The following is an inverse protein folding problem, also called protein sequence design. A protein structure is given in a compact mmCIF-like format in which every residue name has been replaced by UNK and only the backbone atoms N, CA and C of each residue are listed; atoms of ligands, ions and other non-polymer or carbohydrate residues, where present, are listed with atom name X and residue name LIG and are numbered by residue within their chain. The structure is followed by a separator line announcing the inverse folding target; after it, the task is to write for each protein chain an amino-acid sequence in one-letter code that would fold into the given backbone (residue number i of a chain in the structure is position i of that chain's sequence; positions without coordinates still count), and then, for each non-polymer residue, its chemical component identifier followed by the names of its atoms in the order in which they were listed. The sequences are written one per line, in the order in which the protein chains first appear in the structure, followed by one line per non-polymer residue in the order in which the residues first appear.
data_IF_157278506121
#
_entry.id   IF_157278506121
#
_cell.length_a   1.000
_cell.length_b   1.000
_cell.length_c   1.000
_cell.angle_alpha   90.00
_cell.angle_beta   90.00
_cell.angle_gamma   90.00
#
_symmetry.space_group_name_H-M   'P 1'
#
loop_
_entity.id
_entity.type
_entity.pdbx_description
1 polymer ?
#
# COMPACT_ATOMS: atom_id res chain seq x y z
N UNK A 1 -20.40 -5.86 -23.39
CA UNK A 1 -22.08 -6.31 -23.01
C UNK A 1 -22.62 -5.47 -21.74
N UNK A 2 -23.71 -5.38 -21.68
CA UNK A 2 -24.37 -4.61 -20.26
C UNK A 2 -24.60 -6.14 -20.00
N UNK A 3 -24.85 -5.92 -18.32
CA UNK A 3 -25.09 -6.97 -17.82
C UNK A 3 -27.00 -7.64 -18.27
N UNK A 4 -27.53 -6.50 -19.07
CA UNK A 4 -28.66 -6.85 -19.84
C UNK A 4 -28.94 -7.68 -21.22
N UNK A 5 -27.70 -8.32 -21.56
CA UNK A 5 -27.65 -8.69 -22.92
C UNK A 5 -26.75 -10.56 -22.30
N UNK A 6 -26.61 -10.54 -21.22
CA UNK A 6 -26.74 -12.19 -20.93
C UNK A 6 -27.69 -12.79 -20.44
N UNK A 7 -27.66 -13.91 -21.66
CA UNK A 7 -28.98 -15.34 -21.96
C UNK A 7 -28.41 -16.61 -21.07
N UNK A 8 -29.33 -17.27 -20.62
CA UNK A 8 -29.66 -18.94 -20.22
C UNK A 8 -29.08 -18.75 -18.91
N UNK A 9 -27.87 -19.62 -18.90
CA UNK A 9 -27.48 -20.54 -17.84
C UNK A 9 -26.92 -19.47 -17.26
N UNK A 10 -26.18 -18.46 -17.85
CA UNK A 10 -24.81 -17.11 -17.64
C UNK A 10 -25.47 -16.49 -16.61
N UNK A 11 -26.56 -15.78 -16.97
CA UNK A 11 -27.79 -14.93 -16.45
C UNK A 11 -28.11 -15.65 -14.71
N UNK A 12 -28.45 -16.54 -15.06
CA UNK A 12 -28.99 -16.99 -13.33
C UNK A 12 -27.49 -16.67 -12.25
N UNK A 13 -26.39 -17.36 -13.03
CA UNK A 13 -24.80 -17.80 -12.21
C UNK A 13 -24.85 -16.32 -11.26
N UNK A 14 -24.65 -15.55 -12.74
CA UNK A 14 -24.61 -13.87 -12.44
C UNK A 14 -25.51 -12.98 -11.09
N UNK A 15 -26.61 -13.81 -11.48
CA UNK A 15 -27.86 -13.20 -10.35
C UNK A 15 -27.79 -13.56 -9.03
N UNK A 16 -27.42 -15.28 -9.24
CA UNK A 16 -26.95 -16.02 -7.87
C UNK A 16 -26.12 -15.46 -7.55
N UNK A 17 -24.60 -14.72 -8.06
CA UNK A 17 -23.38 -14.59 -7.00
C UNK A 17 -23.90 -13.02 -6.63
N UNK A 18 -24.65 -12.32 -7.44
CA UNK A 18 -25.19 -11.06 -6.88
C UNK A 18 -25.95 -11.69 -5.65
N UNK A 19 -26.65 -12.26 -5.63
CA UNK A 19 -27.35 -12.22 -4.29
C UNK A 19 -26.93 -12.79 -3.52
N UNK A 20 -25.89 -13.62 -3.38
CA UNK A 20 -25.27 -14.37 -2.29
C UNK A 20 -24.33 -13.17 -2.00
N UNK A 21 -23.71 -12.29 -2.60
CA UNK A 21 -22.76 -11.51 -2.11
C UNK A 21 -23.28 -10.52 -1.60
N UNK A 22 -24.58 -9.88 -2.01
CA UNK A 22 -25.57 -9.03 -1.22
C UNK A 22 -25.85 -9.52 0.08
N UNK A 23 -26.27 -10.93 0.50
CA UNK A 23 -26.34 -11.49 1.36
C UNK A 23 -25.10 -11.62 2.71
N UNK A 24 -24.11 -11.99 1.75
CA UNK A 24 -23.04 -12.01 2.68
C UNK A 24 -22.58 -10.17 3.12
N UNK A 25 -22.56 -9.33 2.34
CA UNK A 25 -22.28 -7.89 2.63
C UNK A 25 -23.23 -7.66 3.81
N UNK A 26 -24.83 -8.20 4.11
CA UNK A 26 -25.94 -7.75 4.68
C UNK A 26 -25.17 -8.48 6.63
N UNK A 27 -24.57 -9.24 6.62
CA UNK A 27 -23.54 -10.25 7.51
C UNK A 27 -22.69 -9.19 7.61
N UNK A 28 -21.78 -8.74 7.05
CA UNK A 28 -20.69 -8.39 7.71
C UNK A 28 -20.79 -6.68 8.30
N UNK A 29 -21.61 -5.85 7.38
CA UNK A 29 -22.55 -4.71 7.73
C UNK A 29 -22.96 -4.87 9.23
N UNK A 30 -23.56 -6.25 9.49
CA UNK A 30 -24.39 -6.28 10.83
C UNK A 30 -22.87 -6.75 11.69
N UNK A 31 -22.14 -7.16 11.36
CA UNK A 31 -20.93 -7.33 12.39
C UNK A 31 -20.48 -5.90 12.72
N UNK A 32 -19.82 -4.92 11.79
CA UNK A 32 -19.93 -4.19 12.14
C UNK A 32 -20.58 -3.26 12.74
N UNK A 33 -21.78 -2.80 12.33
CA UNK A 33 -22.30 -2.22 13.24
C UNK A 33 -22.49 -2.81 14.95
N UNK A 34 -22.66 -4.06 15.27
CA UNK A 34 -22.43 -4.11 16.22
C UNK A 34 -21.58 -4.53 17.13
N UNK A 35 -20.11 -4.52 16.46
CA UNK A 35 -18.98 -4.52 17.01
C UNK A 35 -18.42 -3.11 17.57
N UNK A 36 -19.12 -1.47 17.21
CA UNK A 36 -19.37 -0.54 17.78
C UNK A 36 -20.56 -0.38 19.27
N UNK A 37 -21.18 -1.29 19.54
CA UNK A 37 -21.73 -1.77 20.93
C UNK A 37 -20.77 -1.62 22.01
N UNK A 38 -21.16 -0.56 23.21
CA UNK A 38 -20.87 -1.10 24.38
C UNK A 38 -19.44 0.06 24.74
N UNK A 39 -18.80 -0.49 25.93
CA UNK A 39 -17.79 0.70 26.41
C UNK A 39 -16.62 0.79 26.11
N UNK A 40 -16.14 -0.23 24.90
CA UNK A 40 -14.97 -0.36 24.32
C UNK A 40 -15.62 -0.41 22.56
N UNK A 41 -16.77 -0.12 22.35
CA UNK A 41 -17.58 -0.25 21.28
C UNK A 41 -16.19 0.83 20.11
N UNK A 42 -16.08 2.11 20.31
CA UNK A 42 -15.01 2.50 19.54
C UNK A 42 -13.81 1.82 18.79
N UNK A 43 -13.46 1.54 19.53
CA UNK A 43 -11.73 0.85 19.33
C UNK A 43 -12.30 -0.35 18.30
N UNK A 44 -12.92 -1.53 19.04
CA UNK A 44 -13.10 -2.79 18.45
C UNK A 44 -14.41 -2.33 17.40
N UNK A 45 -14.65 -1.52 17.22
CA UNK A 45 -15.60 -1.03 15.86
C UNK A 45 -14.31 -0.96 14.87
N UNK A 46 -13.37 -0.46 14.97
CA UNK A 46 -13.03 0.56 14.33
C UNK A 46 -12.04 -0.45 13.72
N UNK A 47 -11.03 -1.40 14.58
CA UNK A 47 -10.69 -2.83 14.43
C UNK A 47 -11.40 -3.56 13.33
N UNK A 48 -12.48 -4.15 13.89
CA UNK A 48 -13.54 -5.16 12.99
C UNK A 48 -13.76 -3.99 11.24
N UNK A 49 -14.07 -2.64 11.76
CA UNK A 49 -14.43 -2.39 10.36
C UNK A 49 -13.23 -2.48 9.38
N UNK A 50 -12.04 -2.06 9.76
CA UNK A 50 -10.68 -1.95 8.98
C UNK A 50 -10.54 -3.81 8.72
N UNK A 51 -10.57 -4.95 9.37
CA UNK A 51 -10.56 -6.40 9.15
C UNK A 51 -11.37 -6.26 7.92
N UNK A 52 -12.90 -6.09 7.73
CA UNK A 52 -13.51 -6.27 6.71
C UNK A 52 -13.30 -5.42 5.61
N UNK A 53 -13.38 -4.34 5.86
CA UNK A 53 -12.73 -3.38 4.81
C UNK A 53 -11.18 -3.60 3.91
N UNK A 54 -10.52 -4.47 4.53
CA UNK A 54 -9.31 -5.56 3.82
C UNK A 54 -9.55 -6.93 3.74
N UNK A 55 -10.83 -7.59 3.99
CA UNK A 55 -11.38 -8.73 3.71
C UNK A 55 -12.18 -8.53 2.05
N UNK A 56 -12.73 -7.43 1.91
CA UNK A 56 -13.47 -6.75 0.97
C UNK A 56 -12.75 -6.35 -0.61
N UNK A 57 -11.51 -6.11 0.15
CA UNK A 57 -10.56 -6.19 -1.16
C UNK A 57 -10.17 -7.30 -2.49
N UNK A 58 -9.80 -8.76 -1.45
CA UNK A 58 -9.79 -9.50 -2.52
C UNK A 58 -10.71 -9.86 -3.20
N UNK A 59 -12.15 -9.72 -2.09
CA UNK A 59 -13.59 -10.47 -2.37
C UNK A 59 -14.48 -9.55 -3.73
N UNK A 60 -13.98 -8.11 -3.70
CA UNK A 60 -14.83 -7.13 -4.79
C UNK A 60 -14.03 -7.89 -5.65
N UNK A 61 -12.42 -8.17 -5.95
CA UNK A 61 -12.19 -8.23 -6.67
C UNK A 61 -12.45 -9.59 -7.33
N UNK A 62 -12.42 -10.70 -6.79
CA UNK A 62 -13.11 -11.85 -7.00
C UNK A 62 -14.20 -11.66 -7.54
N UNK A 63 -15.42 -11.62 -7.35
CA UNK A 63 -16.73 -11.01 -7.28
C UNK A 63 -16.77 -10.52 -9.14
N UNK A 64 -15.94 -9.10 -9.69
CA UNK A 64 -15.56 -8.84 -10.29
C UNK A 64 -14.67 -9.66 -11.34
N UNK A 65 -13.89 -10.39 -11.24
CA UNK A 65 -13.16 -11.73 -12.20
C UNK A 65 -14.24 -12.11 -12.60
N UNK A 66 -15.56 -13.08 -11.57
CA UNK A 66 -16.05 -14.25 -11.71
C UNK A 66 -17.62 -13.24 -12.52
N UNK A 67 -17.63 -11.91 -12.65
CA UNK A 67 -18.37 -11.60 -13.35
C UNK A 67 -18.15 -11.61 -14.86
N UNK A 68 -16.57 -10.72 -14.91
CA UNK A 68 -16.18 -10.55 -16.10
C UNK A 68 -15.97 -11.97 -16.77
N UNK A 69 -15.62 -13.47 -16.53
CA UNK A 69 -15.96 -14.33 -17.09
C UNK A 69 -16.64 -14.90 -17.41
N UNK A 70 -18.02 -13.99 -17.18
CA UNK A 70 -18.97 -14.15 -17.63
C UNK A 70 -19.27 -13.40 -18.89
N UNK A 71 -18.83 -12.61 -19.19
CA UNK A 71 -19.05 -11.83 -20.33
C UNK A 71 -19.35 -10.43 -19.80
N UNK A 72 -19.53 -10.14 -18.56
CA UNK A 72 -19.84 -8.32 -17.81
C UNK A 72 -18.57 -8.06 -18.20
N UNK A 73 -18.74 -6.81 -19.17
CA UNK A 73 -17.45 -5.68 -19.23
C UNK A 73 -17.22 -5.68 -17.55
N UNK A 74 -15.18 -5.00 -17.55
CA UNK A 74 -14.68 -5.16 -16.37
C UNK A 74 -15.17 -3.72 -15.79
N UNK A 75 -15.87 -2.48 -16.39
CA UNK A 75 -16.21 -1.33 -15.81
C UNK A 75 -17.89 -1.92 -14.71
N UNK A 76 -18.65 -2.89 -15.53
CA UNK A 76 -19.86 -3.00 -15.05
C UNK A 76 -18.96 -3.89 -13.99
N UNK A 77 -18.78 -5.11 -14.25
CA UNK A 77 -18.33 -5.84 -12.93
C UNK A 77 -18.11 -5.46 -11.76
N UNK A 78 -17.04 -3.65 -12.11
CA UNK A 78 -16.14 -3.21 -11.27
C UNK A 78 -17.73 -3.13 -10.27
N UNK A 79 -19.07 -2.28 -11.21
CA UNK A 79 -19.88 -1.17 -10.31
C UNK A 79 -20.89 -2.42 -9.58
N UNK A 80 -20.90 -3.34 -10.09
CA UNK A 80 -21.77 -4.55 -9.52
C UNK A 80 -21.04 -4.91 -8.47
N UNK A 81 -19.90 -5.34 -8.46
CA UNK A 81 -19.50 -5.60 -6.89
C UNK A 81 -18.94 -4.47 -6.05
N UNK A 82 -19.46 -3.05 -6.05
CA UNK A 82 -19.77 -2.23 -5.50
C UNK A 82 -20.79 -2.28 -4.73
N UNK A 83 -22.07 -2.06 -5.80
CA UNK A 83 -23.28 -2.58 -5.65
C UNK A 83 -23.60 -3.90 -4.79
N UNK A 84 -22.87 -5.17 -4.65
CA UNK A 84 -22.95 -5.82 -4.18
C UNK A 84 -22.90 -5.55 -2.19
N UNK A 85 -21.53 -4.29 -2.20
CA UNK A 85 -21.02 -4.33 -0.88
C UNK A 85 -22.11 -2.92 -0.26
N UNK A 86 -22.79 -2.18 -1.07
CA UNK A 86 -23.92 -1.38 -0.08
C UNK A 86 -24.92 -2.07 1.14
N UNK A 87 -25.22 -3.17 1.07
CA UNK A 87 -25.65 -3.48 2.38
C UNK A 87 -25.07 -3.33 3.27
N UNK A 88 -23.69 -3.42 3.48
CA UNK A 88 -22.34 -3.28 4.26
C UNK A 88 -22.98 -1.46 5.17
N UNK A 89 -22.71 -0.61 4.55
CA UNK A 89 -23.27 0.69 5.57
C UNK A 89 -24.55 0.78 5.72
N UNK A 90 -25.20 0.12 4.95
CA UNK A 90 -26.83 0.30 4.91
C UNK A 90 -27.62 -0.15 6.38
N UNK A 91 -26.62 -1.27 6.98
CA UNK A 91 -27.03 -2.31 8.19
C UNK A 91 -26.23 -2.07 8.89
N UNK A 92 -24.98 -1.54 8.88
CA UNK A 92 -24.37 -1.02 9.87
C UNK A 92 -25.06 0.01 11.52
N UNK A 93 -25.62 0.95 10.39
CA UNK A 93 -25.84 1.67 11.80
C UNK A 93 -27.57 0.88 12.51
N UNK A 94 -28.65 0.48 11.79
CA UNK A 94 -29.28 -0.33 12.43
C UNK A 94 -28.82 -1.44 13.25
N UNK A 95 -27.74 -2.22 13.02
CA UNK A 95 -27.14 -3.11 13.78
C UNK A 95 -26.37 -2.38 15.31
N UNK A 96 -25.93 -1.17 14.84
CA UNK A 96 -25.77 -0.66 16.15
C UNK A 96 -26.65 0.04 17.07
N UNK A 97 -27.68 0.33 16.80
CA UNK A 97 -28.97 0.91 17.41
C UNK A 97 -29.27 -0.38 18.18
N UNK A 98 -29.40 -1.68 16.99
CA UNK A 98 -29.97 -2.64 17.93
C UNK A 98 -28.93 -3.81 17.86
N UNK A 99 -28.22 -3.64 18.79
CA UNK A 99 -26.98 -4.57 18.73
C UNK A 99 -27.17 -5.76 19.97
N UNK A 100 -28.22 -5.93 20.46
CA UNK A 100 -28.84 -7.20 21.64
C UNK A 100 -29.78 -7.96 20.31
N UNK A 101 -30.32 -7.56 20.07
CA UNK A 101 -31.00 -8.29 18.91
C UNK A 101 -30.27 -8.67 17.30
N UNK A 102 -29.32 -7.75 17.01
CA UNK A 102 -28.50 -8.58 16.03
C UNK A 102 -27.33 -9.61 16.57
N UNK A 103 -26.49 -9.76 17.89
CA UNK A 103 -25.90 -9.79 18.36
C UNK A 103 -26.57 -11.33 18.55
N UNK A 104 -27.98 -11.60 18.77
CA UNK A 104 -28.61 -12.74 19.00
C UNK A 104 -28.85 -13.64 17.07
N UNK A 105 -28.76 -12.40 16.26
CA UNK A 105 -28.71 -13.31 14.65
C UNK A 105 -27.77 -13.10 14.05
N UNK A 106 -26.41 -12.83 14.69
CA UNK A 106 -25.61 -12.31 14.04
C UNK A 106 -24.82 -14.17 13.84
N UNK A 107 -24.57 -15.22 15.00
CA UNK A 107 -24.27 -16.67 14.28
C UNK A 107 -25.05 -16.94 13.42
N UNK A 108 -25.98 -17.07 13.34
CA UNK A 108 -27.30 -17.43 12.21
C UNK A 108 -27.13 -16.73 10.45
N UNK A 109 -26.55 -15.58 10.94
CA UNK A 109 -26.37 -14.80 9.68
C UNK A 109 -24.94 -14.52 8.91
N UNK A 110 -23.90 -15.16 10.26
CA UNK A 110 -22.33 -15.45 9.27
C UNK A 110 -22.69 -16.71 9.41
N UNK A 111 -23.45 -17.69 9.98
CA UNK A 111 -22.56 -18.94 9.40
C UNK A 111 -23.95 -19.58 8.11
N UNK A 112 -25.24 -18.86 7.96
CA UNK A 112 -25.76 -18.67 6.71
C UNK A 112 -25.10 -18.23 5.70
N UNK A 113 -24.04 -17.08 5.76
CA UNK A 113 -23.19 -16.37 4.76
C UNK A 113 -22.01 -17.59 4.38
N UNK A 114 -21.47 -18.28 5.90
CA UNK A 114 -20.27 -19.00 5.32
C UNK A 114 -21.31 -20.04 4.45
N UNK A 115 -21.86 -20.96 4.75
CA UNK A 115 -22.71 -21.82 4.10
C UNK A 115 -22.67 -21.68 2.40
N UNK A 116 -23.31 -19.80 1.98
CA UNK A 116 -23.61 -19.51 0.85
C UNK A 116 -21.93 -19.43 0.13
N UNK A 117 -21.44 -18.89 0.71
CA UNK A 117 -19.51 -18.79 0.32
C UNK A 117 -18.69 -19.99 0.19
N UNK A 118 -19.17 -21.18 0.88
CA UNK A 118 -18.77 -22.42 0.47
C UNK A 118 -19.07 -22.96 -0.25
N UNK A 119 -20.62 -22.72 -1.37
CA UNK A 119 -21.18 -23.57 -1.92
C UNK A 119 -21.11 -22.42 -2.97
N UNK A 120 -20.34 -21.45 -2.59
CA UNK A 120 -20.28 -20.18 -4.44
C UNK A 120 -18.71 -20.83 -4.91
N UNK A 121 -17.80 -21.14 -3.22
CA UNK A 121 -16.98 -21.53 -4.02
C UNK A 121 -16.77 -22.96 -4.97
N UNK A 122 -17.55 -23.71 -4.25
CA UNK A 122 -17.32 -25.28 -5.16
C UNK A 122 -18.38 -25.26 -6.14
N UNK A 123 -19.08 -24.11 -6.17
CA UNK A 123 -20.13 -24.59 -7.35
C UNK A 123 -20.16 -23.76 -8.64
N UNK A 124 -19.05 -22.96 -8.25
CA UNK A 124 -18.93 -21.73 -9.43
C UNK A 124 -17.41 -21.17 -9.08
N UNK A 125 -16.66 -20.52 -8.50
CA UNK A 125 -14.83 -20.36 -8.30
C UNK A 125 -14.17 -22.02 -8.71
N UNK A 126 -14.37 -22.74 -8.16
CA UNK A 126 -13.50 -24.03 -8.26
C UNK A 126 -13.66 -24.50 -9.81
N UNK A 127 -15.25 -24.99 -10.18
CA UNK A 127 -15.08 -25.20 -11.98
C UNK A 127 -14.45 -24.46 -12.99
N UNK A 128 -14.74 -23.07 -12.62
CA UNK A 128 -14.18 -21.95 -13.06
C UNK A 128 -12.80 -21.93 -13.70
N UNK A 129 -12.07 -22.11 -12.15
CA UNK A 129 -10.68 -22.34 -12.49
C UNK A 129 -9.52 -23.21 -12.61
N UNK A 130 -10.89 -24.47 -12.75
CA UNK A 130 -10.01 -25.92 -13.29
C UNK A 130 -10.56 -25.70 -14.90
N UNK A 131 -11.34 -25.32 -15.42
CA UNK A 131 -11.26 -24.68 -16.84
C UNK A 131 -10.16 -23.79 -16.93
N UNK A 132 -9.49 -23.01 -16.70
CA UNK A 132 -8.45 -21.45 -17.05
C UNK A 132 -7.22 -22.11 -16.49
N UNK A 133 -6.79 -23.47 -15.88
CA UNK A 133 -5.94 -23.72 -15.32
C UNK A 133 -5.58 -25.15 -14.99
N UNK A 134 -4.61 -25.83 -14.90
CA UNK A 134 -4.17 -26.95 -14.44
C UNK A 134 -4.71 -27.43 -13.08
N UNK A 135 -4.86 -28.61 -12.38
CA UNK A 135 -5.46 -29.05 -10.91
C UNK A 135 -4.40 -28.79 -10.31
N UNK A 136 -2.99 -28.54 -10.18
CA UNK A 136 -2.26 -28.72 -9.24
C UNK A 136 -1.84 -27.12 -9.29
N UNK A 137 -2.35 -26.25 -10.13
CA UNK A 137 -1.77 -24.98 -9.68
C UNK A 137 -2.98 -23.81 -9.21
N UNK A 138 -4.05 -24.84 -9.40
CA UNK A 138 -5.64 -24.31 -8.81
C UNK A 138 -5.09 -24.98 -7.09
N UNK A 139 -4.94 -26.69 -6.78
CA UNK A 139 -4.77 -26.94 -5.62
C UNK A 139 -3.68 -26.07 -4.59
N UNK A 140 -2.79 -25.35 -5.48
CA UNK A 140 -1.59 -24.46 -5.12
C UNK A 140 -1.54 -23.36 -4.48
N UNK A 141 -2.68 -22.55 -5.25
CA UNK A 141 -3.47 -21.60 -4.68
C UNK A 141 -4.07 -21.40 -3.96
N UNK A 142 -5.37 -22.73 -3.53
CA UNK A 142 -6.50 -22.74 -3.22
C UNK A 142 -5.29 -22.87 -1.47
N UNK A 143 -4.83 -23.57 -1.53
CA UNK A 143 -3.89 -23.86 -0.77
C UNK A 143 -3.17 -22.64 0.31
N UNK A 144 -2.72 -21.71 -0.60
CA UNK A 144 -1.63 -20.71 -0.34
C UNK A 144 -2.74 -19.85 -0.12
N UNK A 145 -3.99 -19.30 -0.40
CA UNK A 145 -5.24 -18.89 0.51
C UNK A 145 -5.45 -18.96 1.80
N UNK A 146 -5.68 -19.98 1.89
CA UNK A 146 -5.92 -21.09 3.13
C UNK A 146 -5.07 -20.84 3.91
N UNK A 147 -4.01 -21.06 3.92
CA UNK A 147 -2.71 -20.82 4.73
C UNK A 147 -2.60 -19.37 5.10
N UNK A 148 -2.68 -18.36 4.19
CA UNK A 148 -2.71 -17.04 4.26
C UNK A 148 -3.92 -16.20 4.90
N UNK A 149 -4.96 -16.89 5.18
CA UNK A 149 -6.44 -17.08 5.86
C UNK A 149 -6.36 -17.00 7.48
N UNK A 150 -5.49 -18.04 7.17
CA UNK A 150 -5.57 -18.61 8.88
C UNK A 150 -4.45 -17.83 9.35
N UNK A 151 -3.00 -17.74 8.97
CA UNK A 151 -2.35 -16.78 9.21
C UNK A 151 -2.53 -15.35 9.60
N UNK A 152 -3.27 -14.72 8.73
CA UNK A 152 -4.55 -13.96 9.08
C UNK A 152 -4.94 -13.73 10.44
N UNK A 153 -5.93 -14.88 10.26
CA UNK A 153 -6.54 -15.27 11.30
C UNK A 153 -5.91 -14.81 12.99
N UNK A 154 -4.77 -16.24 12.85
CA UNK A 154 -4.01 -16.12 14.18
C UNK A 154 -3.25 -14.78 14.31
N UNK A 155 -3.11 -13.87 13.64
CA UNK A 155 -2.13 -12.59 13.67
C UNK A 155 -3.63 -11.66 14.65
N UNK A 156 -5.05 -11.69 14.19
CA UNK A 156 -6.08 -11.14 14.77
C UNK A 156 -6.30 -11.25 15.92
N UNK A 157 -6.65 -13.04 16.03
CA UNK A 157 -6.72 -13.54 17.45
C UNK A 157 -5.54 -12.96 18.65
N UNK A 158 -4.55 -12.96 17.81
CA UNK A 158 -3.21 -12.75 19.00
C UNK A 158 -3.24 -11.02 19.16
N UNK A 159 -3.82 -10.08 18.31
CA UNK A 159 -4.20 -9.19 18.59
C UNK A 159 -5.68 -8.72 19.52
N UNK A 160 -6.43 -9.67 19.49
CA UNK A 160 -7.77 -9.72 20.63
C UNK A 160 -7.37 -9.92 21.79
N UNK A 161 -6.37 -10.95 22.04
CA UNK A 161 -6.49 -11.62 23.60
C UNK A 161 -5.30 -11.06 24.28
N UNK A 162 -4.46 -9.91 23.56
CA UNK A 162 -3.74 -9.02 24.39
C UNK A 162 -3.87 -7.49 24.59
N UNK A 163 -5.08 -7.21 24.60
CA UNK A 163 -5.81 -5.77 24.07
C UNK A 163 -5.41 -4.46 25.36
N UNK A 164 -4.74 -3.95 24.92
CA UNK A 164 -4.80 -2.48 25.12
C UNK A 164 -5.34 -1.70 24.26
N UNK A 165 -6.32 -0.73 24.49
CA UNK A 165 -7.12 0.41 23.42
C UNK A 165 -6.01 1.21 22.82
N UNK A 166 -4.58 1.25 22.89
CA UNK A 166 -3.57 2.04 22.86
C UNK A 166 -2.78 1.49 21.40
N UNK A 167 -2.51 -0.26 21.50
CA UNK A 167 -2.30 -0.67 20.11
C UNK A 167 -3.23 -0.75 19.02
N UNK A 168 -3.62 -0.77 19.39
CA UNK A 168 -5.28 -0.46 17.50
C UNK A 168 -5.19 0.47 17.29
N UNK A 169 -4.80 1.85 17.76
CA UNK A 169 -4.46 3.14 17.43
C UNK A 169 -3.54 3.21 16.74
N UNK A 170 -1.90 2.33 16.95
CA UNK A 170 -1.13 2.39 16.33
C UNK A 170 -1.24 1.12 15.12
N UNK A 171 -1.90 0.31 15.32
CA UNK A 171 -2.25 -0.52 13.97
C UNK A 171 -3.08 0.44 13.27
N UNK A 172 -4.11 1.23 13.43
CA UNK A 172 -4.86 1.79 12.72
C UNK A 172 -3.70 2.88 11.97
N UNK A 173 -3.25 3.51 12.49
CA UNK A 173 -2.09 4.73 11.57
C UNK A 173 -1.18 4.25 11.28
N UNK A 174 -0.64 3.12 11.37
CA UNK A 174 0.08 1.93 10.73
C UNK A 174 -0.42 1.69 9.13
N UNK A 175 -1.66 1.28 9.67
CA UNK A 175 -2.31 0.45 7.88
C UNK A 175 -2.39 2.25 7.26
N UNK A 176 -3.35 3.08 7.64
CA UNK A 176 -3.46 4.14 6.79
C UNK A 176 -2.15 4.89 5.86
N UNK A 177 -0.59 4.82 6.69
CA UNK A 177 0.44 5.31 6.40
C UNK A 177 0.23 4.28 5.18
N UNK A 178 0.13 3.29 4.99
CA UNK A 178 0.28 2.29 3.70
C UNK A 178 -0.42 2.86 2.20
N UNK A 179 -1.68 4.22 2.95
CA UNK A 179 -2.78 4.26 1.70
C UNK A 179 -1.76 5.73 0.75
N UNK A 180 -0.99 5.77 1.43
CA UNK A 180 -0.04 7.18 0.94
C UNK A 180 0.35 7.25 -0.42
N UNK A 181 1.47 6.09 -0.62
CA UNK A 181 2.22 5.64 -1.33
C UNK A 181 1.02 4.98 -2.84
N UNK A 182 0.37 4.72 -2.34
CA UNK A 182 -0.96 4.19 -3.52
C UNK A 182 -1.39 5.30 -3.87
N UNK A 183 -1.59 5.94 -2.99
CA UNK A 183 -2.38 7.57 -3.99
C UNK A 183 -1.95 8.36 -4.57
N UNK A 184 -0.32 8.64 -3.90
CA UNK A 184 -0.02 9.56 -4.65
C UNK A 184 0.64 8.82 -6.00
N UNK A 185 1.02 7.30 -6.73
CA UNK A 185 1.15 7.15 -7.82
C UNK A 185 -0.24 6.83 -8.56
N UNK A 186 -1.26 6.54 -8.00
CA UNK A 186 -2.82 7.02 -8.91
C UNK A 186 -1.99 8.40 -9.44
N UNK A 187 -2.54 9.46 -8.62
CA UNK A 187 -2.57 10.74 -9.06
C UNK A 187 -1.55 11.05 -10.18
N UNK A 188 -0.18 10.49 -9.91
CA UNK A 188 1.10 10.50 -10.52
C UNK A 188 0.97 10.24 -12.21
N UNK A 189 0.13 8.89 -12.18
CA UNK A 189 0.42 8.06 -12.99
C UNK A 189 -1.78 8.86 -13.95
N UNK A 190 -2.53 9.28 -13.22
CA UNK A 190 -3.75 9.88 -13.78
C UNK A 190 -3.12 11.68 -14.39
N UNK A 191 -1.90 12.08 -13.51
CA UNK A 191 -1.37 13.63 -14.52
C UNK A 191 -0.62 12.68 -15.91
N UNK A 192 -0.07 12.10 -15.20
CA UNK A 192 0.72 11.25 -16.88
C UNK A 192 0.23 11.36 -18.15
N UNK A 193 -0.79 10.68 -17.80
CA UNK A 193 -1.63 10.28 -19.46
C UNK A 193 -2.68 11.89 -19.27
N UNK A 194 -3.00 12.41 -18.67
CA UNK A 194 -3.72 13.24 -18.50
C UNK A 194 -3.10 15.07 -19.45
N UNK A 195 -1.94 14.65 -19.08
CA UNK A 195 -0.50 16.04 -19.92
C UNK A 195 0.11 15.25 -20.74
N UNK A 196 0.12 14.34 -21.42
CA UNK A 196 0.95 13.31 -21.82
C UNK A 196 2.43 13.62 -21.43
N UNK A 197 2.61 13.13 -20.20
CA UNK A 197 4.02 13.59 -19.65
C UNK A 197 5.45 12.70 -20.06
N UNK A 198 6.10 13.66 -20.53
CA UNK A 198 7.41 12.84 -20.93
C UNK A 198 8.56 11.99 -20.03
N UNK A 199 9.24 11.08 -20.18
CA UNK A 199 9.71 9.73 -19.92
C UNK A 199 10.99 10.93 -19.19
N UNK A 200 11.63 12.24 -19.70
CA UNK A 200 12.72 13.18 -19.06
C UNK A 200 11.88 13.85 -17.85
N UNK A 201 10.73 14.78 -18.27
CA UNK A 201 9.82 15.34 -16.92
C UNK A 201 9.99 14.17 -15.67
N UNK A 202 9.13 13.22 -16.65
CA UNK A 202 8.97 12.30 -14.77
C UNK A 202 9.86 11.63 -14.74
N UNK A 203 11.41 11.43 -14.97
CA UNK A 203 12.58 11.28 -13.94
C UNK A 203 13.20 12.16 -13.65
N UNK A 204 12.98 13.77 -13.97
CA UNK A 204 13.45 14.69 -13.13
C UNK A 204 12.27 14.95 -11.51
N UNK A 205 10.60 14.82 -11.59
CA UNK A 205 10.15 14.46 -11.15
C UNK A 205 10.16 14.05 -9.41
N UNK A 206 10.74 12.94 -10.15
CA UNK A 206 11.17 10.84 -9.29
C UNK A 206 11.94 11.69 -8.37
N UNK A 207 13.46 11.77 -8.95
CA UNK A 207 14.79 12.92 -8.30
C UNK A 207 14.52 13.85 -7.61
N UNK A 208 13.35 15.22 -8.02
CA UNK A 208 13.17 16.00 -7.43
C UNK A 208 12.62 15.43 -5.78
N UNK A 209 11.97 14.78 -5.97
CA UNK A 209 10.58 14.21 -4.78
C UNK A 209 11.89 13.08 -3.75
N UNK A 210 12.61 12.63 -4.37
CA UNK A 210 13.44 11.88 -3.66
C UNK A 210 14.91 12.89 -2.90
N UNK A 211 15.21 13.73 -3.76
CA UNK A 211 15.99 14.90 -2.87
C UNK A 211 15.16 15.38 -1.54
N UNK A 212 14.54 15.49 -1.57
CA UNK A 212 13.57 16.20 -0.31
C UNK A 212 13.70 15.43 0.37
N UNK A 213 13.37 14.05 -0.05
CA UNK A 213 12.57 12.67 1.28
C UNK A 213 14.06 12.33 1.87
N UNK A 214 15.05 12.39 0.97
CA UNK A 214 16.51 12.13 1.69
C UNK A 214 17.23 13.20 2.27
N UNK A 215 16.68 14.18 1.93
CA UNK A 215 17.19 15.73 2.57
C UNK A 215 16.37 15.94 4.28
N UNK A 216 15.12 15.62 4.27
CA UNK A 216 14.33 16.40 4.88
C UNK A 216 14.32 15.85 6.74
N UNK A 217 14.85 14.79 6.84
CA UNK A 217 14.47 14.08 8.02
C UNK A 217 15.98 13.99 8.72
N UNK A 218 17.42 14.57 7.94
CA UNK A 218 18.55 14.93 8.51
C UNK A 218 18.77 16.32 8.83
N UNK A 219 18.00 17.17 7.94
CA UNK A 219 17.95 18.36 7.99
C UNK A 219 17.03 18.69 9.24
N UNK A 220 16.29 18.00 9.70
CA UNK A 220 15.28 18.52 10.59
C UNK A 220 16.16 17.59 11.95
N UNK A 221 16.81 16.68 12.15
CA UNK A 221 17.87 16.68 13.08
C UNK A 221 18.61 17.49 13.27
N UNK A 222 19.48 17.73 12.50
CA UNK A 222 20.33 18.61 12.77
C UNK A 222 20.13 20.18 13.38
N UNK A 223 18.59 20.63 12.79
CA UNK A 223 18.08 21.57 12.84
C UNK A 223 17.21 21.71 14.75
N UNK A 224 17.17 20.44 14.85
CA UNK A 224 16.38 20.29 16.29
C UNK A 224 17.54 19.74 17.26
N UNK A 225 19.00 20.02 17.13
CA UNK A 225 19.87 19.77 17.64
C UNK A 225 19.98 18.19 18.15
N UNK A 226 19.21 17.36 17.79
CA UNK A 226 19.00 16.29 18.05
C UNK A 226 19.98 14.54 18.01
N UNK A 227 20.91 15.03 16.66
CA UNK A 227 22.02 14.63 15.98
C UNK A 227 23.05 15.22 15.83
N UNK A 228 24.66 15.29 15.84
CA UNK A 228 25.53 16.38 15.63
C UNK A 228 26.02 16.32 14.27
N UNK A 229 26.46 17.28 13.38
CA UNK A 229 26.23 17.37 11.91
C UNK A 229 27.51 16.11 12.00
N UNK A 230 28.36 15.87 12.38
CA UNK A 230 29.44 14.59 12.47
C UNK A 230 28.88 13.10 11.63
N UNK A 231 28.09 12.81 13.15
CA UNK A 231 27.16 11.82 12.60
C UNK A 231 26.24 11.57 11.70
N UNK A 232 25.69 13.10 11.20
CA UNK A 232 24.49 12.76 10.64
C UNK A 232 25.65 12.61 8.55
N UNK A 233 26.54 13.50 9.17
CA UNK A 233 26.90 13.46 7.59
C UNK A 233 28.05 11.86 7.18
N UNK A 234 28.46 11.19 8.95
CA UNK A 234 28.39 10.04 8.40
C UNK A 234 28.05 8.43 8.10
N UNK A 235 26.81 9.11 8.48
CA UNK A 235 25.44 7.86 8.47
C UNK A 235 24.96 7.83 7.04
N UNK A 236 24.69 9.44 6.69
CA UNK A 236 24.24 9.71 5.34
C UNK A 236 25.38 8.95 4.10
N UNK A 237 26.50 8.98 4.17
CA UNK A 237 27.98 8.84 3.54
C UNK A 237 27.67 7.02 3.40
N UNK A 238 27.50 6.48 4.23
CA UNK A 238 27.30 4.97 4.50
C UNK A 238 26.31 4.53 3.97
N UNK A 239 25.44 5.10 4.24
CA UNK A 239 24.16 4.80 3.32
C UNK A 239 23.85 4.71 1.83
N UNK A 240 24.53 6.26 1.50
CA UNK A 240 24.91 6.51 -0.21
C UNK A 240 26.09 5.68 -0.46
N UNK A 241 27.25 5.23 0.50
CA UNK A 241 28.23 4.12 0.08
C UNK A 241 27.74 3.07 -0.08
N UNK A 242 27.10 2.33 0.82
CA UNK A 242 25.99 1.09 0.91
C UNK A 242 25.27 0.80 -0.52
N UNK A 243 24.33 1.51 -1.07
CA UNK A 243 23.42 1.63 -2.06
C UNK A 243 24.52 1.82 -3.34
N UNK A 244 25.19 2.74 -3.60
CA UNK A 244 26.05 2.75 -4.55
C UNK A 244 26.61 1.59 -4.82
N UNK A 245 27.50 0.97 -4.12
CA UNK A 245 28.51 -0.22 -4.18
C UNK A 245 27.25 -1.48 -4.24
N UNK A 246 26.01 -1.32 -3.71
CA UNK A 246 24.77 -2.83 -4.22
C UNK A 246 24.45 -1.91 -5.67
N UNK A 247 24.57 -0.86 -6.55
CA UNK A 247 24.08 -0.64 -7.66
C UNK A 247 25.36 -0.93 -8.61
N UNK A 248 26.31 -0.14 -8.02
CA UNK A 248 27.26 -0.95 -8.99
C UNK A 248 27.83 -2.72 -9.14
N UNK A 249 27.82 -3.02 -8.09
CA UNK A 249 27.69 -4.58 -7.70
C UNK A 249 26.60 -5.37 -9.20
N UNK A 250 25.28 -5.06 -8.85
CA UNK A 250 24.24 -4.83 -9.60
C UNK A 250 23.85 -4.88 -11.13
N UNK A 251 24.70 -3.96 -11.49
CA UNK A 251 24.96 -3.37 -12.86
C UNK A 251 25.94 -4.09 -13.75
N UNK A 252 27.08 -3.94 -12.57
CA UNK A 252 28.51 -5.25 -13.53
C UNK A 252 27.42 -6.73 -13.87
N UNK A 253 26.76 -7.24 -12.62
CA UNK A 253 26.44 -8.54 -12.73
C UNK A 253 25.47 -8.65 -13.89
N UNK A 254 24.29 -7.94 -14.01
CA UNK A 254 23.35 -7.51 -15.35
C UNK A 254 24.16 -7.20 -16.58
N UNK A 255 25.20 -6.51 -16.81
CA UNK A 255 25.49 -6.78 -17.86
C UNK A 255 27.08 -8.16 -18.19
N UNK A 256 27.40 -9.14 -17.42
CA UNK A 256 28.07 -10.28 -17.32
C UNK A 256 27.29 -11.35 -17.76
N UNK A 257 25.69 -11.02 -17.19
CA UNK A 257 24.49 -12.02 -17.39
C UNK A 257 23.96 -11.83 -19.21
N UNK A 258 24.30 -10.52 -19.79
CA UNK A 258 23.74 -9.53 -21.21
C UNK A 258 25.33 -10.55 -22.25
N UNK A 259 26.15 -11.13 -21.31
CA UNK A 259 27.26 -11.50 -22.35
C UNK A 259 27.41 -12.88 -22.48
N UNK A 260 26.83 -13.66 -21.60
CA UNK A 260 26.11 -15.13 -21.40
C UNK A 260 25.15 -15.35 -21.86
N UNK A 261 24.03 -14.49 -21.66
CA UNK A 261 22.51 -14.56 -22.19
C UNK A 261 22.37 -14.35 -23.65
N UNK A 262 23.32 -13.56 -24.30
CA UNK A 262 23.20 -13.20 -25.86
C UNK A 262 23.13 -14.81 -26.63
N UNK A 263 23.77 -15.76 -25.96
CA UNK A 263 23.39 -17.20 -26.44
C UNK A 263 21.75 -17.95 -25.88
N UNK A 264 21.33 -17.16 -25.02
CA UNK A 264 20.09 -17.66 -24.58
C UNK A 264 19.43 -16.67 -24.73
N UNK A 265 18.91 -15.66 -24.79
CA UNK A 265 17.97 -13.91 -25.58
C UNK A 265 17.33 -14.85 -26.65
N UNK A 266 17.92 -15.92 -27.73
CA UNK A 266 17.26 -16.57 -28.75
C UNK A 266 15.98 -17.30 -28.47
N UNK A 267 15.46 -17.59 -27.36
CA UNK A 267 14.56 -18.23 -26.96
C UNK A 267 13.34 -17.48 -26.03
N UNK A 268 13.67 -16.64 -25.09
CA UNK A 268 12.73 -15.81 -23.89
C UNK A 268 12.67 -14.77 -24.27
N UNK A 269 13.00 -14.37 -25.11
CA UNK A 269 12.14 -13.01 -25.55
C UNK A 269 12.85 -11.26 -24.73
N UNK A 270 12.90 -11.37 -23.01
CA UNK A 270 12.70 -10.72 -22.16
C UNK A 270 14.39 -9.65 -21.85
N UNK A 271 14.41 -9.21 -22.34
CA UNK A 271 15.62 -8.15 -22.14
C UNK A 271 15.34 -6.98 -21.34
N UNK A 272 15.40 -6.63 -19.87
CA UNK A 272 15.85 -5.38 -19.51
C UNK A 272 16.65 -4.14 -19.39
N UNK A 273 16.22 -2.62 -20.02
CA UNK A 273 17.00 -1.61 -20.36
C UNK A 273 17.55 -1.48 -19.35
N UNK A 274 19.01 -0.63 -19.60
CA UNK A 274 19.62 -0.21 -17.43
C UNK A 274 19.08 0.88 -17.39
N UNK A 275 17.89 1.64 -18.28
CA UNK A 275 17.64 2.27 -17.48
C UNK A 275 16.23 1.80 -16.43
N UNK A 276 15.51 0.97 -16.67
CA UNK A 276 14.46 0.00 -16.25
C UNK A 276 15.29 -0.71 -14.75
N UNK A 277 16.45 -1.06 -15.15
CA UNK A 277 17.41 -1.60 -13.96
C UNK A 277 17.61 -0.29 -12.39
N UNK A 278 17.91 0.63 -13.23
CA UNK A 278 18.23 1.91 -12.48
C UNK A 278 16.90 2.21 -11.71
N UNK A 279 15.80 2.31 -12.16
CA UNK A 279 14.49 2.47 -11.58
C UNK A 279 14.13 1.64 -10.63
N UNK A 280 14.18 -0.01 -10.97
CA UNK A 280 13.98 -0.91 -10.03
C UNK A 280 14.72 -0.39 -9.07
N UNK A 281 16.21 -0.57 -8.87
CA UNK A 281 16.97 -0.53 -7.70
C UNK A 281 16.74 0.87 -6.87
N UNK A 282 16.05 1.81 -7.47
CA UNK A 282 15.43 3.29 -6.89
C UNK A 282 14.35 3.30 -5.85
N UNK A 283 13.35 2.15 -6.64
CA UNK A 283 12.71 1.49 -6.11
C UNK A 283 12.81 0.73 -4.57
N UNK A 284 14.09 0.18 -4.79
CA UNK A 284 14.83 -0.53 -3.57
C UNK A 284 15.15 0.85 -2.13
N UNK A 285 15.92 1.20 -2.98
CA UNK A 285 15.78 2.81 -2.32
C UNK A 285 14.90 3.38 -1.19
N UNK A 286 13.88 3.61 -2.10
CA UNK A 286 12.90 4.11 -1.85
C UNK A 286 12.15 3.34 -0.56
N UNK A 287 12.28 1.69 -1.03
CA UNK A 287 11.76 0.62 0.07
C UNK A 287 12.20 0.47 1.35
N UNK A 288 13.76 0.63 1.58
CA UNK A 288 14.19 0.92 2.68
C UNK A 288 13.88 2.21 3.62
N UNK A 289 13.67 3.53 2.73
CA UNK A 289 13.29 4.96 3.63
C UNK A 289 11.67 4.41 3.80
N UNK A 290 11.02 3.47 3.09
CA UNK A 290 9.74 3.38 3.65
C UNK A 290 9.57 2.78 4.94
N UNK A 291 10.85 1.62 4.88
CA UNK A 291 11.19 0.80 5.98
C UNK A 291 11.53 1.06 7.45
N UNK A 292 12.25 2.51 7.61
CA UNK A 292 13.09 2.83 8.39
C UNK A 292 11.93 3.61 8.97
N UNK A 293 11.30 4.60 8.19
CA UNK A 293 10.05 5.19 8.24
C UNK A 293 8.85 4.88 9.13
N UNK A 294 8.49 3.28 8.61
CA UNK A 294 7.69 2.82 9.12
C UNK A 294 7.86 2.19 10.20
N UNK A 295 9.60 1.68 11.38
CA UNK A 295 9.86 1.17 12.40
C UNK A 295 10.00 2.55 13.62
N UNK A 296 10.02 3.74 12.96
CA UNK A 296 9.68 4.96 13.81
C UNK A 296 8.42 5.11 13.93
N UNK A 297 7.67 5.08 13.22
CA UNK A 297 6.36 4.92 12.77
C UNK A 297 5.32 3.93 13.74
N UNK A 298 5.82 2.71 14.07
CA UNK A 298 5.00 1.67 14.84
C UNK A 298 5.39 2.11 16.10
N UNK A 299 7.09 2.48 16.59
CA UNK A 299 7.08 2.47 17.94
C UNK A 299 6.35 4.15 18.19
N UNK A 300 6.43 4.72 17.50
CA UNK A 300 5.53 6.17 18.07
C UNK A 300 4.20 6.00 18.10
N UNK A 301 3.39 5.07 16.86
CA UNK A 301 1.88 5.42 17.51
C UNK A 301 1.29 4.78 18.55
N UNK A 302 1.88 3.81 19.22
CA UNK A 302 0.75 3.32 20.18
C UNK A 302 0.91 4.35 21.29
N UNK A 303 1.97 5.67 21.56
CA UNK A 303 2.20 6.16 22.58
C UNK A 303 1.89 6.99 22.11
N UNK A 304 1.10 7.55 20.87
CA UNK A 304 0.25 8.62 20.62
C UNK A 304 -1.90 8.79 20.37
N UNK A 305 -1.96 8.27 21.85
CA UNK A 305 -3.27 8.28 22.10
C UNK A 305 -4.60 9.01 21.25
N UNK A 306 -5.26 8.62 20.59
CA UNK A 306 -7.09 8.99 20.59
C UNK A 306 -6.74 9.70 19.38
N UNK A 307 -5.34 9.68 18.46
CA UNK A 307 -5.08 10.55 17.03
C UNK A 307 -5.70 9.86 15.79
N UNK A 308 -6.28 8.58 15.86
CA UNK A 308 -6.99 7.95 14.63
C UNK A 308 -7.35 9.06 14.07
N UNK A 309 -7.86 9.94 14.04
CA UNK A 309 -9.30 10.95 12.58
C UNK A 309 -8.20 12.00 12.50
N UNK A 310 -7.19 12.39 13.45
CA UNK A 310 -6.51 13.20 13.16
C UNK A 310 -5.45 13.23 12.16
N UNK A 311 -4.57 12.32 12.51
CA UNK A 311 -3.57 11.53 11.32
C UNK A 311 -3.39 10.64 10.71
N UNK A 312 -4.54 10.87 9.62
CA UNK A 312 -5.33 10.07 8.19
C UNK A 312 -4.13 10.56 7.79
N UNK A 313 -4.45 12.45 7.72
CA UNK A 313 -4.85 13.14 6.56
C UNK A 313 -3.15 13.47 6.55
N UNK A 314 -2.36 13.47 7.71
CA UNK A 314 -0.83 13.96 7.65
C UNK A 314 -0.12 12.67 7.46
N UNK A 315 -0.64 11.92 7.92
CA UNK A 315 0.29 10.14 7.64
C UNK A 315 -0.15 9.42 6.24
N UNK A 316 -0.91 10.38 5.39
CA UNK A 316 -1.13 9.90 3.97
C UNK A 316 -0.77 10.77 3.21
N UNK A 317 -0.74 12.26 3.62
CA UNK A 317 -0.24 13.26 2.76
C UNK A 317 1.20 13.01 3.31
N UNK A 318 2.21 12.21 4.31
CA UNK A 318 3.11 12.57 3.98
C UNK A 318 4.32 10.81 3.26
N UNK A 319 2.98 9.94 3.05
CA UNK A 319 3.59 8.57 2.08
C UNK A 319 3.30 9.25 0.60
N UNK A 320 2.32 10.04 0.48
CA UNK A 320 2.00 10.80 -0.89
C UNK A 320 3.42 10.95 -1.95
N UNK A 321 4.21 11.45 -1.45
CA UNK A 321 5.87 11.62 -2.40
C UNK A 321 6.00 10.61 -2.63
N UNK A 322 6.21 9.64 -1.69
CA UNK A 322 6.82 7.89 -2.08
C UNK A 322 6.31 7.88 -3.58
N UNK A 323 4.84 7.39 -3.22
CA UNK A 323 4.21 7.08 -4.46
C UNK A 323 4.52 7.57 -5.47
N UNK A 324 4.11 8.89 -5.41
CA UNK A 324 4.73 9.82 -7.08
C UNK A 324 6.64 9.64 -7.46
N UNK A 325 7.49 9.11 -6.72
CA UNK A 325 8.29 9.08 -6.73
C UNK A 325 9.00 7.55 -7.64
N UNK A 326 8.14 6.66 -7.22
CA UNK A 326 8.44 5.61 -7.47
C UNK A 326 7.67 5.15 -8.69
N UNK A 327 6.45 5.96 -8.65
CA UNK A 327 5.48 5.52 -10.47
C UNK A 327 5.75 6.42 -11.18
N UNK A 328 6.77 7.38 -10.70
CA UNK A 328 7.05 8.22 -11.98
C UNK A 328 8.45 7.94 -12.81
N UNK A 329 9.22 6.92 -11.74
CA UNK A 329 10.29 6.33 -12.01
C UNK A 329 10.38 5.30 -12.50
N UNK A 330 9.14 4.30 -12.20
CA UNK A 330 8.95 3.48 -13.11
C UNK A 330 8.20 3.60 -14.29
N UNK A 331 7.53 4.67 -14.39
CA UNK A 331 6.42 4.98 -15.48
C UNK A 331 7.33 5.61 -16.82
N UNK A 332 8.19 6.37 -16.06
CA UNK A 332 8.80 7.09 -17.32
C UNK A 332 10.05 5.74 -17.66
N UNK A 333 10.45 4.94 -17.38
CA UNK A 333 11.46 3.65 -17.81
C UNK A 333 10.68 2.44 -18.59
N UNK A 334 9.44 2.25 -18.19
CA UNK A 334 8.92 1.39 -18.60
C UNK A 334 7.79 1.37 -19.84
N UNK A 335 6.68 2.96 -19.21
CA UNK A 335 5.98 2.92 -19.89
C UNK A 335 4.57 2.75 -19.72
N UNK A 336 4.75 1.52 -18.43
CA UNK A 336 3.49 1.12 -17.80
C UNK A 336 3.33 1.31 -16.75
N UNK A 337 1.83 1.70 -16.77
CA UNK A 337 1.03 2.27 -15.58
C UNK A 337 0.63 1.41 -14.99
N UNK A 338 0.78 -0.05 -15.52
CA UNK A 338 0.33 -1.12 -14.48
C UNK A 338 2.04 -1.65 -13.29
N UNK A 339 3.06 -1.29 -13.76
CA UNK A 339 3.86 -1.52 -13.38
C UNK A 339 4.02 -0.95 -12.60
N UNK A 340 4.04 0.97 -12.51
CA UNK A 340 3.72 2.07 -11.86
C UNK A 340 3.03 2.06 -10.66
N UNK A 341 1.43 1.22 -10.63
CA UNK A 341 0.75 1.52 -9.77
C UNK A 341 1.37 0.12 -8.57
N UNK A 342 1.34 -0.95 -9.40
CA UNK A 342 1.95 -2.03 -8.73
C UNK A 342 3.49 -1.63 -7.82
N UNK A 343 4.24 -1.02 -8.55
CA UNK A 343 5.47 -0.95 -7.45
C UNK A 343 4.31 0.41 -6.56
N UNK A 344 3.96 1.36 -6.69
CA UNK A 344 3.58 2.15 -5.57
C UNK A 344 2.86 1.73 -4.75
N UNK A 345 1.85 0.71 -5.10
CA UNK A 345 1.14 -0.46 -4.05
C UNK A 345 2.31 -1.38 -2.92
N UNK A 346 3.11 -1.79 -3.49
CA UNK A 346 4.34 -2.59 -2.65
C UNK A 346 5.03 -1.73 -1.88
N UNK A 347 5.54 -0.21 -2.42
CA UNK A 347 5.88 0.47 -1.45
C UNK A 347 4.83 0.84 -0.55
N UNK A 348 3.69 1.00 -0.63
CA UNK A 348 2.72 1.22 0.29
C UNK A 348 2.56 0.23 1.27
N UNK A 349 2.83 -0.94 1.08
CA UNK A 349 2.98 -2.14 2.59
C UNK A 349 4.06 -2.39 3.12
N UNK A 350 5.18 -1.72 2.41
CA UNK A 350 6.66 -1.78 3.24
C UNK A 350 6.43 -0.97 4.57
N UNK A 351 5.81 -0.20 4.81
CA UNK A 351 5.72 1.23 6.06
C UNK A 351 4.74 0.24 6.93
N UNK A 352 3.20 -0.06 6.96
CA UNK A 352 2.78 -0.72 7.56
C UNK A 352 2.97 -2.06 8.14
N UNK A 353 4.16 -2.95 7.12
CA UNK A 353 4.80 -3.88 7.08
C UNK A 353 6.26 -4.00 8.77
N UNK A 354 6.82 -2.88 8.45
CA UNK A 354 7.66 -2.60 9.27
C UNK A 354 7.07 -1.94 10.87
N UNK A 355 6.11 -1.20 10.67
CA UNK A 355 5.11 -0.70 11.64
C UNK A 355 4.61 -1.85 12.48
N UNK A 356 3.76 -2.60 12.26
CA UNK A 356 3.18 -3.78 12.74
C UNK A 356 4.71 -4.58 13.40
N UNK A 357 5.69 -4.40 12.26
CA UNK A 357 6.76 -5.41 13.03
C UNK A 357 7.50 -4.93 13.81
N UNK A 358 7.76 -3.97 14.06
CA UNK A 358 8.38 -2.78 14.90
C UNK A 358 7.25 -2.63 16.65
N UNK A 359 5.86 -2.79 16.06
CA UNK A 359 5.08 -3.01 17.39
C UNK A 359 5.19 -4.68 17.93
N UNK A 360 5.32 -5.21 17.17
CA UNK A 360 4.77 -6.87 17.52
C UNK A 360 6.49 -7.53 18.29
N UNK A 361 7.65 -6.96 17.54
CA UNK A 361 8.72 -7.12 18.71
C UNK A 361 9.11 -6.33 19.41
N UNK A 362 8.38 -5.28 20.04
CA UNK A 362 8.55 -4.63 21.26
C UNK A 362 9.89 -3.74 21.06
N UNK A 363 10.14 -3.41 19.81
CA UNK A 363 11.01 -2.36 19.38
C UNK A 363 11.29 -0.76 19.96
N UNK A 364 12.94 -0.64 20.71
CA UNK A 364 12.55 0.78 21.36
C UNK A 364 12.55 2.21 20.43
N UNK A 365 12.50 2.79 20.51
CA UNK A 365 13.07 4.08 20.02
C UNK A 365 14.59 4.19 19.43
N UNK A 366 15.35 4.00 20.34
CA UNK A 366 16.46 4.11 20.60
C UNK A 366 17.31 3.39 19.18
N UNK A 367 18.02 4.65 18.49
CA UNK A 367 18.63 4.46 17.04
C UNK A 367 18.03 4.03 15.98
N UNK A 368 16.52 4.27 15.77
CA UNK A 368 16.12 4.58 14.64
C UNK A 368 16.29 6.09 13.99
N UNK A 369 16.13 6.79 14.49
CA UNK A 369 17.32 8.14 14.07
C UNK A 369 18.45 7.87 12.89
N UNK A 370 19.01 6.84 13.46
CA UNK A 370 20.42 6.68 12.97
C UNK A 370 19.83 5.31 11.65
N UNK A 371 19.20 5.22 12.05
CA UNK A 371 18.70 4.09 10.77
C UNK A 371 17.95 4.34 9.69
N UNK A 372 16.93 5.62 9.92
CA UNK A 372 16.64 6.43 9.05
C UNK A 372 17.59 7.24 8.51
N UNK A 373 18.47 7.87 9.13
CA UNK A 373 19.68 8.47 8.38
C UNK A 373 20.30 8.63 7.16
N UNK A 374 20.71 6.69 7.67
CA UNK A 374 21.37 5.95 6.66
C UNK A 374 20.51 5.75 5.40
N UNK A 375 19.14 5.29 6.13
CA UNK A 375 17.93 4.72 4.49
C UNK A 375 17.88 5.97 3.39
N UNK A 376 17.96 7.61 4.13
CA UNK A 376 17.83 8.64 3.73
C UNK A 376 18.88 8.84 2.52
N UNK A 377 20.62 8.42 3.34
CA UNK A 377 21.63 8.25 2.70
C UNK A 377 21.89 7.68 0.96
N UNK A 378 20.57 6.76 1.06
CA UNK A 378 20.71 5.54 -0.11
C UNK A 378 19.70 5.96 -1.33
N UNK A 379 18.99 7.16 -1.28
CA UNK A 379 18.67 8.40 -2.13
C UNK A 379 18.90 8.60 -3.10
N UNK A 380 20.07 9.42 -2.75
CA UNK A 380 21.05 9.74 -3.50
C UNK A 380 21.87 9.54 -4.61
N UNK A 381 22.48 8.15 -4.59
CA UNK A 381 23.26 7.67 -5.31
C UNK A 381 22.61 7.01 -6.67
N UNK A 382 20.99 6.66 -6.26
CA UNK A 382 20.09 6.26 -6.86
C UNK A 382 19.56 6.86 -8.00
N UNK A 383 19.23 8.16 -7.55
CA UNK A 383 18.33 9.31 -7.60
C UNK A 383 19.45 10.11 -8.46
N UNK A 384 20.06 10.50 -8.00
CA UNK A 384 21.66 11.00 -8.51
C UNK A 384 21.96 10.67 -10.32
N UNK A 385 22.00 9.49 -9.88
CA UNK A 385 22.13 8.39 -11.28
C UNK A 385 21.06 8.28 -12.40
N UNK A 386 20.10 8.97 -12.35
CA UNK A 386 18.77 9.12 -12.83
C UNK A 386 18.93 10.12 -13.94
N UNK A 387 18.59 11.02 -12.38
CA UNK A 387 18.26 12.73 -13.17
C UNK A 387 19.85 13.50 -13.91
N UNK A 388 21.00 12.81 -13.96
CA UNK A 388 22.40 12.82 -15.05
C UNK A 388 22.34 12.22 -16.00
N UNK A 389 21.42 11.06 -15.99
CA UNK A 389 21.18 10.63 -17.53
C UNK A 389 19.80 11.31 -18.19
N UNK A 390 18.90 11.53 -17.61
CA UNK A 390 17.75 12.30 -17.87
C UNK A 390 18.34 13.67 -18.40
N UNK A 391 19.17 14.49 -18.18
CA UNK A 391 19.91 15.47 -17.85
C UNK A 391 20.83 15.57 -19.27
N UNK A 392 21.39 14.59 -19.56
CA UNK A 392 22.32 14.53 -20.68
C UNK A 392 21.39 14.19 -22.01
N UNK A 393 20.10 13.48 -21.61
CA UNK A 393 19.42 13.28 -22.70
C UNK A 393 18.16 14.36 -22.80
N UNK A 394 17.67 15.18 -22.67
CA UNK A 394 16.58 16.38 -22.06
C UNK A 394 16.53 17.26 -21.09
N UNK A 395 17.77 18.20 -20.77
CA UNK A 395 18.35 18.89 -19.74
C UNK A 395 17.02 20.00 -19.42
N UNK A 396 16.24 20.68 -20.20
CA UNK A 396 15.00 21.63 -20.02
C UNK A 396 14.29 20.49 -19.47
N UNK A 397 13.24 19.82 -20.01
CA UNK A 397 12.67 18.71 -19.15
C UNK A 397 12.57 18.61 -18.07
N UNK A 398 14.05 17.88 -18.10
CA UNK A 398 14.50 17.20 -16.63
C UNK A 398 14.62 18.43 -15.65
N UNK A 399 15.65 19.33 -15.34
CA UNK A 399 15.56 20.24 -14.83
C UNK A 399 14.08 21.25 -14.02
N UNK A 400 12.64 21.11 -15.46
CA UNK A 400 11.64 21.85 -14.81
C UNK A 400 11.24 20.41 -14.00
N UNK A 401 11.22 18.72 -14.72
CA UNK A 401 10.83 17.76 -13.26
C UNK A 401 11.31 18.06 -12.27
N UNK A 402 12.31 18.27 -11.88
CA UNK A 402 13.50 18.31 -10.94
C UNK A 402 12.48 19.33 -9.86
N UNK A 403 12.63 20.40 -10.32
CA UNK A 403 12.19 21.78 -9.35
C UNK A 403 10.51 21.24 -9.12
N UNK A 404 9.63 20.98 -9.72
CA UNK A 404 8.09 20.46 -9.30
C UNK A 404 8.44 19.43 -8.73
N UNK A 405 9.14 18.20 -9.05
CA UNK A 405 9.23 17.58 -7.82
C UNK A 405 9.29 17.69 -6.65
N UNK A 406 10.39 18.58 -6.28
CA UNK A 406 11.09 19.70 -5.17
C UNK A 406 9.62 20.24 -4.28
N UNK A 407 8.85 21.00 -5.08
CA UNK A 407 8.46 21.85 -4.53
C UNK A 407 6.99 21.01 -4.45
N UNK A 408 6.47 19.99 -4.96
CA UNK A 408 5.27 18.98 -4.55
C UNK A 408 5.88 18.25 -3.43
N UNK A 409 6.68 18.03 -3.31
CA UNK A 409 7.51 17.17 -2.05
C UNK A 409 7.50 17.88 -0.73
N UNK A 410 8.24 19.15 -1.04
CA UNK A 410 8.15 20.33 0.32
C UNK A 410 6.25 20.65 0.97
N UNK A 411 5.92 20.98 -0.03
CA UNK A 411 4.42 21.24 0.07
C UNK A 411 3.47 19.93 0.74
N UNK A 412 4.02 18.51 0.27
CA UNK A 412 3.41 18.00 1.00
C UNK A 412 3.57 17.94 2.29
N UNK A 413 5.56 17.21 2.76
CA UNK A 413 5.57 17.62 3.89
C UNK A 413 5.24 18.83 4.65
N UNK A 414 5.55 20.13 4.25
CA UNK A 414 4.90 21.10 4.94
C UNK A 414 3.21 21.14 5.35
N UNK A 415 2.81 20.38 4.59
CA UNK A 415 1.03 20.57 4.96
C UNK A 415 1.11 19.20 5.68
N UNK A 416 1.74 18.27 5.89
CA UNK A 416 1.79 17.10 7.10
C UNK A 416 1.79 18.05 8.29
N UNK A 417 3.51 18.82 8.16
CA UNK A 417 3.94 19.61 9.59
C UNK A 417 2.65 20.60 10.16
N UNK A 418 1.77 21.18 9.49
CA UNK A 418 1.01 21.64 9.74
C UNK A 418 -0.29 21.68 9.49
N UNK A 419 -0.71 20.48 9.45
CA UNK A 419 -2.12 19.86 9.76
C UNK A 419 -1.47 19.30 10.88
N UNK A 420 -0.20 18.94 11.47
CA UNK A 420 0.54 18.27 12.88
C UNK A 420 1.11 19.28 14.02
N UNK A 421 0.95 20.56 13.23
CA UNK A 421 0.97 22.17 14.26
C UNK A 421 -0.32 21.86 15.42
N UNK A 422 -1.29 21.75 13.97
CA UNK A 422 -2.59 22.23 14.95
C UNK A 422 -3.47 21.30 15.23
N UNK A 423 -3.14 20.42 15.44
CA UNK A 423 -3.83 18.66 16.20
C UNK A 423 -2.90 18.95 17.95
N UNK A 424 -3.85 19.13 18.81
CA UNK A 424 -2.65 19.21 20.05
C UNK A 424 -2.41 17.90 20.59
N UNK A 425 -2.54 16.76 20.39
CA UNK A 425 -1.41 15.51 20.61
C UNK A 425 -0.31 15.68 19.72
N UNK A 426 0.08 16.19 18.30
CA UNK A 426 1.28 15.53 17.95
C UNK A 426 1.96 16.53 19.09
N UNK A 427 1.98 17.56 19.67
CA UNK A 427 2.92 18.00 20.39
C UNK A 427 3.06 17.18 21.40
N UNK A 428 2.18 16.39 21.94
CA UNK A 428 2.88 15.29 22.89
C UNK A 428 3.60 14.37 22.79
N UNK A 429 4.07 13.52 21.66
CA UNK A 429 4.83 12.41 20.84
C UNK A 429 6.51 13.89 20.45
N UNK A 430 6.98 14.47 20.91
CA UNK A 430 7.99 15.43 20.31
C UNK A 430 8.66 14.80 19.78
N UNK A 431 9.10 13.52 19.76
CA UNK A 431 9.50 12.46 18.95
C UNK A 431 9.72 12.44 17.12
N UNK A 432 8.30 12.30 16.98
CA UNK A 432 7.46 12.95 15.95
C UNK A 432 7.19 13.61 14.47
N UNK A 433 7.01 15.15 15.67
CA UNK A 433 7.02 16.22 14.71
C UNK A 433 8.21 17.73 15.31
N UNK A 434 8.58 17.04 16.72
CA UNK A 434 9.59 18.66 16.80
C UNK A 434 11.37 17.59 16.21
#
# INVERSE_FOLDING_TARGET
MSMLDIKGAEAAKVILVIGIMTLHSFGEGSGVGVSFAGSKGLSKGILVTLAIAVHNIPEGLAVSMVLASRGVSPQNAMLWSVITSLPQPIVAVPSFICADAFNKFLPFATGFAAGCMIWMVIAEVLPDGFKESTPSHVASAATLSVAFMIALSSLFEHFSHNYNPEDASGFFVSLLFGLGPLLGGIALVALAFAFHLQHAFLTGVASGIAFVLGAWRPLQLLLSAKMGLLPNLILLGLGSGFVHISTSSATKLGTRKRTSANTLSAVTGYSVSALTLYSILSCVAVALHALAEGLALGVAAPKAYGLGRHIVLPVSLHGFPRGAAVASCIFGATDSWHGSLLSAALIGFVGPLSAIGAILAGIDYSGLDHVMVFACGGLFPCFGSIIRRAVKLEKRKSIFGLVIGLVFAILCLTCTKLVCLHTPYCNSAPEAVR
#
